data_IF_768522726888
#
_entry.id   IF_768522726888
#
_cell.length_a   1.000
_cell.length_b   1.000
_cell.length_c   1.000
_cell.angle_alpha   90.00
_cell.angle_beta   90.00
_cell.angle_gamma   90.00
#
_symmetry.space_group_name_H-M   'P 1'
#
loop_
_entity.id
_entity.type
_entity.pdbx_description
1 polymer ?
#
# COMPACT_ATOMS: atom_id res chain seq x y z
N UNK A 1 0.75 -3.40 -2.45
CA UNK A 1 0.72 -2.98 -1.65
C UNK A 1 -0.40 -3.03 -0.64
N UNK A 2 -1.69 -3.91 -1.32
CA UNK A 2 -2.83 -4.51 -0.62
C UNK A 2 -2.36 -5.52 0.69
N UNK A 3 -2.39 -5.26 1.77
CA UNK A 3 -1.74 -5.98 2.95
C UNK A 3 0.12 -5.85 3.28
N UNK A 4 1.04 -5.47 2.54
CA UNK A 4 2.30 -5.32 2.60
C UNK A 4 2.72 -3.89 3.04
N UNK A 5 1.88 -3.38 3.00
CA UNK A 5 2.21 -1.95 4.01
C UNK A 5 1.44 -1.44 5.03
N UNK A 6 0.42 -2.41 6.05
CA UNK A 6 -0.63 -2.62 6.42
C UNK A 6 -1.55 -1.96 5.88
N UNK A 7 -1.64 -1.43 4.71
CA UNK A 7 -3.33 -0.72 4.05
C UNK A 7 -4.25 -2.17 3.85
N UNK A 8 -5.08 -1.95 4.55
CA UNK A 8 -6.11 -2.84 4.81
C UNK A 8 -7.43 -2.48 4.57
N UNK A 9 -7.41 -1.49 3.37
CA UNK A 9 -8.86 -0.91 2.57
C UNK A 9 -8.63 -0.97 1.40
N UNK A 10 -9.71 -1.03 1.14
CA UNK A 10 -9.83 -1.31 -0.67
C UNK A 10 -10.62 0.24 -1.05
N UNK A 11 -10.05 1.19 -1.86
CA UNK A 11 -10.53 1.85 -2.93
C UNK A 11 -11.21 2.30 -3.94
N UNK A 12 -11.96 3.08 -4.40
CA UNK A 12 -12.54 3.17 -5.95
C UNK A 12 -13.64 2.25 -6.10
N UNK A 13 -13.69 1.68 -7.65
CA UNK A 13 -14.88 0.82 -7.80
C UNK A 13 -15.16 -0.17 -7.38
N UNK A 14 -15.45 -0.63 -6.21
CA UNK A 14 -15.42 -2.10 -6.07
C UNK A 14 -16.78 -2.77 -6.06
N UNK A 15 -17.91 -2.41 -7.13
CA UNK A 15 -18.85 -2.71 -7.83
C UNK A 15 -18.42 -3.84 -8.67
N UNK A 16 -17.65 -3.26 -9.55
CA UNK A 16 -16.84 -4.13 -10.56
C UNK A 16 -15.98 -5.35 -10.19
N UNK A 17 -16.85 -6.11 -9.77
CA UNK A 17 -16.33 -7.68 -9.36
C UNK A 17 -16.33 -8.78 -10.39
N UNK A 18 -14.65 -8.25 -11.23
CA UNK A 18 -14.44 -9.39 -12.07
C UNK A 18 -13.01 -10.00 -12.00
N UNK A 19 -12.59 -11.06 -12.39
CA UNK A 19 -11.04 -11.74 -12.59
C UNK A 19 -10.38 -11.53 -10.76
N UNK A 20 -9.51 -11.67 -10.75
CA UNK A 20 -8.69 -11.75 -9.45
C UNK A 20 -9.13 -10.68 -8.06
N UNK A 21 -9.75 -9.58 -8.50
CA UNK A 21 -10.37 -8.81 -7.44
C UNK A 21 -11.49 -9.34 -7.47
N UNK A 22 -12.99 -9.93 -8.15
CA UNK A 22 -13.99 -10.79 -7.44
C UNK A 22 -13.68 -11.82 -7.11
N UNK A 23 -12.25 -12.72 -7.16
CA UNK A 23 -12.13 -13.89 -6.41
C UNK A 23 -11.82 -13.65 -4.71
N UNK A 24 -10.93 -12.36 -4.87
CA UNK A 24 -10.22 -12.21 -3.18
C UNK A 24 -11.26 -11.28 -2.75
N UNK A 25 -12.20 -10.61 -3.62
CA UNK A 25 -13.80 -9.88 -2.29
C UNK A 25 -14.24 -10.96 -2.00
N UNK A 26 -14.82 -11.98 -2.65
CA UNK A 26 -15.23 -13.04 -2.35
C UNK A 26 -14.86 -14.10 -1.46
N UNK A 27 -13.84 -14.24 -1.56
CA UNK A 27 -12.95 -15.19 -0.39
C UNK A 27 -13.06 -14.11 0.72
N UNK A 28 -12.91 -13.00 1.04
CA UNK A 28 -12.92 -11.99 2.20
C UNK A 28 -14.33 -12.07 2.95
N UNK A 29 -15.58 -11.92 1.57
CA UNK A 29 -17.02 -12.39 2.03
C UNK A 29 -17.03 -13.18 2.82
N UNK A 30 -16.37 -14.04 2.34
CA UNK A 30 -16.72 -15.94 2.96
C UNK A 30 -15.67 -15.87 4.09
N UNK A 31 -14.61 -15.28 4.69
CA UNK A 31 -14.38 -15.78 5.42
C UNK A 31 -14.99 -14.92 6.81
N UNK A 32 -15.02 -13.36 6.39
CA UNK A 32 -15.48 -13.00 7.44
C UNK A 32 -17.54 -13.31 7.60
N UNK A 33 -17.64 -14.23 6.92
CA UNK A 33 -19.21 -14.57 7.19
C UNK A 33 -20.08 -13.44 6.82
N UNK A 34 -19.81 -12.64 5.46
CA UNK A 34 -20.94 -11.51 5.15
C UNK A 34 -19.66 -10.36 4.70
N UNK A 35 -20.72 -9.44 3.56
CA UNK A 35 -19.95 -8.33 2.80
C UNK A 35 -20.34 -7.28 3.59
N UNK A 36 -21.38 -7.37 4.75
CA UNK A 36 -21.22 -6.37 6.00
C UNK A 36 -20.01 -6.04 7.00
N UNK A 37 -19.24 -7.48 7.28
CA UNK A 37 -18.48 -7.87 8.19
C UNK A 37 -17.11 -7.35 7.37
N UNK A 38 -17.31 -6.49 6.18
CA UNK A 38 -16.15 -5.92 5.88
C UNK A 38 -16.34 -4.07 6.01
N UNK A 39 -17.72 -3.33 6.46
CA UNK A 39 -17.78 -2.42 6.57
C UNK A 39 -17.47 -2.04 7.90
N UNK A 40 -16.32 -2.43 8.55
CA UNK A 40 -16.38 -1.96 10.04
C UNK A 40 -16.35 -0.59 10.00
N UNK A 41 -15.20 0.18 9.71
CA UNK A 41 -15.12 1.78 9.53
C UNK A 41 -15.73 2.44 8.08
N UNK A 42 -15.04 3.92 8.20
CA UNK A 42 -15.69 4.71 7.73
C UNK A 42 -14.59 4.83 6.16
N UNK A 43 -13.47 4.99 6.35
CA UNK A 43 -12.92 4.75 4.92
C UNK A 43 -13.07 4.17 3.65
N UNK A 44 -13.40 3.05 4.16
CA UNK A 44 -14.29 1.87 2.77
C UNK A 44 -15.24 1.07 2.68
N UNK A 45 -15.47 0.72 1.93
CA UNK A 45 -16.49 -0.68 2.19
C UNK A 45 -16.58 -1.89 1.84
N UNK A 46 -15.07 -2.08 1.88
CA UNK A 46 -14.15 -3.29 1.86
C UNK A 46 -12.59 -2.67 3.00
N UNK A 47 -13.01 -3.08 4.32
CA UNK A 47 -11.98 -3.38 4.99
C UNK A 47 -11.63 -5.12 5.51
N UNK A 48 -10.53 -5.22 5.99
CA UNK A 48 -9.42 -6.65 6.21
C UNK A 48 -8.49 -6.17 7.36
N UNK A 49 -8.18 -7.54 7.72
CA UNK A 49 -7.01 -7.95 8.59
C UNK A 49 -6.04 -7.93 7.23
N UNK A 50 -4.76 -7.02 7.40
CA UNK A 50 -3.74 -7.38 6.45
C UNK A 50 -3.09 -9.18 5.75
N UNK A 51 -3.34 -9.32 7.32
CA UNK A 51 -3.07 -11.08 7.88
C UNK A 51 -3.79 -12.07 7.26
N UNK A 52 -5.22 -11.95 6.67
CA UNK A 52 -6.25 -12.55 5.89
C UNK A 52 -5.74 -12.09 4.78
N UNK A 53 -5.79 -11.08 4.48
CA UNK A 53 -5.34 -10.52 2.56
C UNK A 53 -4.23 -11.39 1.90
N UNK A 54 -3.26 -11.38 2.88
CA UNK A 54 -2.08 -12.15 2.62
C UNK A 54 -2.16 -13.41 2.85
N UNK A 55 -2.65 -14.17 3.22
CA UNK A 55 -3.65 -15.19 3.61
C UNK A 55 -4.22 -16.19 2.36
N UNK A 56 -4.96 -15.30 2.13
CA UNK A 56 -6.12 -15.20 0.75
C UNK A 56 -5.36 -14.80 -0.44
N UNK A 57 -4.07 -14.29 -0.61
CA UNK A 57 -3.36 -14.18 -2.08
C UNK A 57 -2.59 -15.43 -2.22
N UNK A 58 -1.79 -15.80 -1.17
CA UNK A 58 -1.08 -17.40 -0.82
C UNK A 58 -1.90 -18.65 -1.33
N UNK A 59 -3.62 -18.49 -0.90
CA UNK A 59 -4.26 -19.35 -1.31
C UNK A 59 -4.98 -19.62 -2.76
N UNK A 60 -5.03 -18.52 -3.69
CA UNK A 60 -4.96 -18.07 -4.52
C UNK A 60 -3.81 -18.25 -5.71
N UNK A 61 -2.82 -17.86 -5.33
CA UNK A 61 -1.60 -18.51 -6.24
C UNK A 61 -1.40 -19.88 -6.35
N UNK A 62 -1.73 -20.79 -4.63
CA UNK A 62 -1.28 -21.95 -4.36
C UNK A 62 -2.38 -22.84 -5.34
N UNK A 63 -3.43 -22.46 -6.00
CA UNK A 63 -4.66 -22.64 -6.58
C UNK A 63 -4.34 -23.18 -8.35
N UNK A 64 -3.63 -22.37 -8.30
CA UNK A 64 -3.18 -21.83 -9.88
C UNK A 64 -2.24 -23.05 -9.86
N UNK A 65 -1.85 -24.26 -10.68
CA UNK A 65 -0.86 -25.36 -10.92
C UNK A 65 -0.20 -25.00 -11.79
N UNK A 66 0.16 -23.86 -13.20
CA UNK A 66 0.76 -23.58 -13.45
C UNK A 66 1.47 -22.08 -12.95
N UNK A 67 1.15 -21.66 -11.81
CA UNK A 67 2.28 -20.82 -10.99
C UNK A 67 2.99 -20.74 -10.07
N UNK A 68 4.43 -21.02 -10.14
CA UNK A 68 5.42 -20.85 -9.43
C UNK A 68 5.68 -19.63 -8.84
N UNK A 69 5.27 -19.14 -7.59
CA UNK A 69 6.02 -18.25 -6.57
C UNK A 69 7.36 -18.12 -6.00
N UNK A 70 8.22 -17.90 -5.94
CA UNK A 70 9.51 -17.70 -5.42
C UNK A 70 9.37 -16.69 -4.58
N UNK A 71 9.15 -16.51 -2.99
CA UNK A 71 9.22 -15.75 -2.07
C UNK A 71 10.80 -15.47 -1.87
N UNK A 72 10.97 -13.94 -0.92
CA UNK A 72 12.51 -13.56 -0.80
C UNK A 72 13.51 -14.28 -1.94
N UNK A 73 13.24 -13.89 -3.23
CA UNK A 73 14.02 -13.98 -4.13
C UNK A 73 13.72 -12.48 -4.99
N UNK A 74 14.97 -12.04 -5.02
CA UNK A 74 15.65 -10.75 -5.48
C UNK A 74 16.04 -10.43 -6.93
N UNK A 75 15.71 -9.55 -7.93
CA UNK A 75 16.04 -9.93 -9.30
C UNK A 75 17.53 -9.34 -9.22
N UNK A 76 18.25 -9.90 -9.67
CA UNK A 76 19.62 -9.16 -10.12
C UNK A 76 19.75 -8.57 -11.30
N UNK A 77 19.49 -9.62 -12.83
CA UNK A 77 19.59 -8.21 -14.31
C UNK A 77 18.50 -9.28 -15.08
N UNK A 78 18.74 -8.83 -16.50
CA UNK A 78 18.47 -9.72 -17.60
C UNK A 78 18.44 -9.35 -18.46
N UNK A 79 18.70 -9.72 -19.55
CA UNK A 79 19.11 -9.86 -20.97
C UNK A 79 18.37 -10.73 -22.10
N UNK A 80 18.14 -10.01 -22.94
CA UNK A 80 17.38 -10.61 -24.30
C UNK A 80 18.40 -11.56 -25.25
N UNK A 81 17.89 -12.81 -25.52
CA UNK A 81 19.24 -13.82 -26.15
C UNK A 81 18.18 -14.56 -26.77
N UNK A 82 18.23 -14.31 -28.37
CA UNK A 82 17.85 -15.39 -29.30
C UNK A 82 16.44 -15.18 -29.08
N UNK A 83 16.25 -14.26 -28.56
CA UNK A 83 14.50 -13.68 -28.92
C UNK A 83 13.72 -14.33 -27.74
N UNK A 84 14.64 -14.60 -26.46
CA UNK A 84 14.43 -15.00 -25.09
C UNK A 84 15.19 -14.10 -24.02
N UNK A 85 14.49 -13.90 -23.05
CA UNK A 85 14.35 -13.60 -21.83
C UNK A 85 15.55 -14.28 -20.78
N UNK A 86 16.42 -13.78 -20.42
CA UNK A 86 17.36 -14.41 -19.59
C UNK A 86 17.40 -13.80 -18.46
N UNK A 87 16.64 -13.84 -17.34
CA UNK A 87 16.59 -13.37 -16.14
C UNK A 87 17.69 -14.48 -15.20
N UNK A 88 18.54 -13.46 -14.23
CA UNK A 88 19.00 -14.05 -13.26
C UNK A 88 18.24 -13.27 -12.13
N UNK A 89 17.88 -14.21 -10.62
CA UNK A 89 17.10 -13.72 -9.55
C UNK A 89 18.26 -14.21 -8.41
N UNK A 90 18.36 -14.01 -7.49
CA UNK A 90 19.45 -14.18 -5.87
C UNK A 90 18.15 -14.79 -4.85
N UNK A 91 18.41 -16.36 -4.67
CA UNK A 91 17.39 -16.42 -3.37
C UNK A 91 18.89 -17.05 -2.49
N UNK A 92 18.46 -16.77 -0.84
CA UNK A 92 19.59 -16.84 -0.18
C UNK A 92 20.82 -17.06 -0.53
N UNK A 93 21.47 -16.05 -0.84
CA UNK A 93 22.88 -16.02 -1.41
C UNK A 93 23.25 -17.11 -2.95
N UNK A 94 22.25 -17.36 -3.30
CA UNK A 94 21.95 -18.11 -4.61
C UNK A 94 21.99 -17.51 -5.81
N UNK A 95 22.19 -17.95 -6.81
CA UNK A 95 22.08 -16.98 -7.95
C UNK A 95 21.39 -18.06 -9.03
N UNK A 96 19.96 -17.74 -9.06
CA UNK A 96 19.64 -19.13 -10.35
C UNK A 96 19.21 -18.58 -11.78
N UNK A 97 19.03 -18.77 -12.83
CA UNK A 97 18.52 -18.46 -13.73
C UNK A 97 17.35 -18.77 -14.30
N UNK A 98 16.96 -17.99 -15.02
CA UNK A 98 14.98 -18.38 -15.39
C UNK A 98 15.47 -17.87 -17.23
N UNK A 99 14.61 -19.12 -18.04
CA UNK A 99 14.49 -18.17 -19.49
C UNK A 99 12.55 -18.46 -19.58
N UNK A 100 12.53 -17.15 -20.16
CA UNK A 100 11.74 -16.62 -20.14
C UNK A 100 11.10 -16.19 -22.01
N UNK A 101 9.82 -16.67 -22.45
CA UNK A 101 9.41 -15.98 -23.71
C UNK A 101 9.08 -14.37 -23.04
N UNK A 102 8.00 -14.13 -22.45
CA UNK A 102 7.87 -12.37 -21.68
C UNK A 102 8.50 -12.07 -20.34
N UNK A 103 8.96 -11.34 -20.22
CA UNK A 103 9.11 -10.67 -19.13
C UNK A 103 8.01 -9.12 -18.38
N UNK A 104 7.94 -9.34 -17.15
CA UNK A 104 6.15 -8.31 -17.10
C UNK A 104 7.09 -8.09 -15.75
N UNK A 105 7.36 -6.55 -15.80
CA UNK A 105 7.28 -6.26 -14.48
C UNK A 105 6.55 -5.34 -13.53
N UNK A 106 6.54 -5.92 -12.44
CA UNK A 106 5.17 -5.69 -12.19
C UNK A 106 6.06 -5.54 -10.25
N UNK A 107 7.15 -4.80 -10.18
CA UNK A 107 7.80 -3.67 -9.01
C UNK A 107 6.81 -2.76 -8.75
N UNK A 108 6.98 -2.19 -7.81
CA UNK A 108 6.40 -0.82 -7.12
C UNK A 108 7.37 0.14 -7.51
N UNK A 109 8.37 -0.22 -8.09
CA UNK A 109 8.75 0.82 -8.44
C UNK A 109 9.44 1.17 -10.30
N UNK A 110 9.25 0.02 -10.75
CA UNK A 110 9.65 0.07 -12.30
C UNK A 110 11.53 -0.59 -12.42
N UNK A 111 11.95 -0.90 -11.18
CA UNK A 111 12.93 -1.80 -11.26
C UNK A 111 14.04 -3.03 -12.31
N UNK A 112 12.67 -3.46 -12.33
CA UNK A 112 13.10 -4.33 -13.99
C UNK A 112 13.38 -3.71 -15.26
N UNK A 113 12.86 -2.50 -15.12
CA UNK A 113 12.57 -1.45 -16.31
C UNK A 113 13.14 -0.46 -16.45
N UNK A 114 13.84 -0.04 -15.36
CA UNK A 114 15.12 0.58 -14.96
C UNK A 114 16.23 0.06 -15.16
N UNK A 115 16.22 -0.88 -14.43
CA UNK A 115 17.53 -1.62 -15.03
C UNK A 115 18.00 -2.13 -16.38
N UNK A 116 16.57 -2.11 -17.39
CA UNK A 116 16.83 -2.21 -18.73
C UNK A 116 16.85 -1.15 -19.05
N UNK A 117 17.02 -0.52 -18.97
CA UNK A 117 16.98 1.32 -19.53
C UNK A 117 15.92 1.66 -20.16
N UNK A 118 14.64 1.05 -19.82
CA UNK A 118 13.43 1.63 -20.24
C UNK A 118 13.27 3.00 -20.12
N UNK A 119 13.17 4.08 -20.66
CA UNK A 119 13.28 5.72 -20.47
C UNK A 119 12.20 5.99 -20.13
N UNK A 120 12.26 6.53 -18.97
CA UNK A 120 10.96 6.85 -17.60
C UNK A 120 10.88 8.40 -16.85
N UNK A 121 9.48 9.14 -17.06
CA UNK A 121 10.07 10.00 -16.07
C UNK A 121 9.58 10.10 -14.85
N UNK A 122 10.21 11.45 -14.27
CA UNK A 122 10.08 11.47 -12.47
C UNK A 122 9.00 13.09 -12.40
N UNK A 123 8.14 12.58 -11.66
CA UNK A 123 7.46 14.05 -11.27
C UNK A 123 5.93 13.51 -11.99
N UNK A 124 5.40 15.02 -12.49
CA UNK A 124 4.23 15.43 -13.16
C UNK A 124 4.40 15.92 -15.10
N UNK A 125 4.05 15.51 -15.75
CA UNK A 125 4.30 16.00 -16.96
C UNK A 125 3.11 17.37 -17.52
N UNK A 126 3.62 18.03 -18.14
CA UNK A 126 2.65 18.69 -18.53
C UNK A 126 1.57 18.82 -19.18
N UNK A 127 0.33 19.95 -19.04
CA UNK A 127 -0.35 19.77 -19.51
C UNK A 127 -0.58 19.49 -21.39
N UNK A 128 0.43 20.14 -21.73
CA UNK A 128 0.57 20.05 -23.55
C UNK A 128 1.40 18.31 -23.53
N UNK A 129 1.73 17.99 -22.85
CA UNK A 129 2.82 16.92 -23.02
C UNK A 129 1.39 15.27 -22.84
N UNK A 130 0.28 15.34 -22.04
CA UNK A 130 -1.09 14.28 -21.73
C UNK A 130 -1.99 14.40 -22.45
N UNK A 131 -2.30 16.45 -22.92
CA UNK A 131 -3.34 16.58 -23.18
C UNK A 131 -4.60 16.25 -22.07
N UNK A 132 -4.04 16.63 -20.45
CA UNK A 132 -4.77 16.37 -19.36
C UNK A 132 -5.37 17.66 -18.81
N UNK A 133 -6.85 18.09 -18.60
CA UNK A 133 -6.44 19.23 -18.02
C UNK A 133 -6.74 19.71 -16.88
N UNK A 134 -6.36 18.15 -15.75
CA UNK A 134 -5.88 18.80 -14.56
C UNK A 134 -4.00 18.43 -14.58
N UNK A 135 -3.10 18.09 -15.37
CA UNK A 135 -1.81 18.12 -15.56
C UNK A 135 -1.50 19.99 -15.57
N UNK A 136 -0.01 20.03 -14.53
CA UNK A 136 0.03 21.29 -14.51
C UNK A 136 1.02 21.86 -15.78
N UNK A 137 0.88 23.33 -16.15
CA UNK A 137 1.23 24.18 -17.29
C UNK A 137 2.47 23.50 -17.13
N UNK A 138 3.31 23.35 -16.58
CA UNK A 138 5.02 23.17 -17.07
C UNK A 138 5.39 22.09 -16.03
N UNK A 139 5.96 20.96 -16.64
CA UNK A 139 5.85 19.32 -15.73
C UNK A 139 7.15 20.04 -14.56
N UNK A 140 7.10 19.04 -13.46
CA UNK A 140 7.58 19.52 -12.72
C UNK A 140 8.40 18.62 -11.90
N UNK A 141 8.61 18.19 -10.58
CA UNK A 141 9.67 17.09 -9.97
C UNK A 141 8.71 16.26 -8.62
N UNK A 142 7.40 16.86 -8.42
CA UNK A 142 6.53 16.17 -7.74
C UNK A 142 6.14 14.93 -8.26
N UNK A 143 6.44 14.14 -6.64
CA UNK A 143 6.39 12.80 -6.53
C UNK A 143 5.17 12.38 -5.34
N UNK A 144 4.42 11.43 -6.00
CA UNK A 144 3.36 10.84 -4.27
C UNK A 144 4.30 10.87 -3.07
N UNK A 145 3.86 11.26 -2.05
CA UNK A 145 4.69 11.48 -0.87
C UNK A 145 3.95 9.41 -0.19
N UNK A 146 5.35 9.38 0.73
CA UNK A 146 5.12 8.18 0.87
C UNK A 146 3.89 8.15 2.54
N UNK A 147 3.07 7.42 2.76
CA UNK A 147 2.38 7.25 3.80
C UNK A 147 2.74 5.92 4.65
N UNK A 148 3.14 6.55 6.20
CA UNK A 148 3.14 5.24 7.07
C UNK A 148 1.84 4.66 7.20
N UNK A 149 1.75 3.54 7.74
CA UNK A 149 0.63 2.61 7.98
C UNK A 149 0.87 1.62 9.41
N UNK A 150 0.01 2.35 10.22
CA UNK A 150 0.44 1.28 11.58
C UNK A 150 -0.93 0.25 11.80
N UNK A 151 -0.78 -0.47 12.15
CA UNK A 151 -2.41 -1.57 12.57
C UNK A 151 -1.93 -1.31 14.05
N UNK A 152 -3.13 -0.82 14.58
CA UNK A 152 -3.27 -0.87 15.83
C UNK A 152 -4.24 -2.11 16.90
N UNK A 153 -4.45 -2.55 18.34
CA UNK A 153 -5.24 -3.49 18.43
C UNK A 153 -5.87 -2.83 19.33
N UNK A 154 -6.68 -2.81 20.26
CA UNK A 154 -7.59 -2.71 21.45
C UNK A 154 -7.47 -3.97 22.36
N UNK A 155 -6.46 -3.79 23.22
CA UNK A 155 -6.25 -4.44 24.43
C UNK A 155 -7.97 -4.59 25.60
N UNK A 156 -8.01 -3.26 25.44
CA UNK A 156 -8.91 -3.39 26.62
C UNK A 156 -8.18 -2.70 27.99
N UNK A 157 -7.22 -2.54 28.09
CA UNK A 157 -6.96 -1.93 29.00
C UNK A 157 -5.42 -1.08 28.48
N UNK A 158 -5.04 -0.60 29.29
CA UNK A 158 -3.70 0.88 29.09
C UNK A 158 -2.89 -0.50 28.95
N UNK A 159 -2.14 -0.22 27.45
CA UNK A 159 -0.97 -1.15 26.97
C UNK A 159 0.27 0.31 26.59
N UNK A 160 1.00 0.45 27.34
CA UNK A 160 2.07 1.60 26.78
C UNK A 160 3.59 0.94 26.37
N UNK A 161 4.12 1.19 25.11
CA UNK A 161 5.31 1.10 24.33
C UNK A 161 6.15 2.27 25.35
N UNK A 162 7.12 2.12 25.65
CA UNK A 162 8.34 2.65 25.95
C UNK A 162 7.98 3.63 25.14
N UNK A 163 8.63 5.25 25.51
CA UNK A 163 8.52 6.38 24.93
C UNK A 163 10.17 6.53 24.57
N UNK A 164 10.19 6.58 23.20
CA UNK A 164 11.89 6.79 22.18
C UNK A 164 11.73 7.77 22.96
N UNK A 165 13.35 7.99 23.51
CA UNK A 165 14.22 9.51 24.17
C UNK A 165 14.47 10.44 23.21
N UNK A 166 14.00 10.81 21.83
CA UNK A 166 13.47 11.70 20.56
C UNK A 166 12.61 12.04 20.66
N UNK A 167 11.68 11.57 21.09
CA UNK A 167 9.96 11.66 20.72
C UNK A 167 9.85 13.05 21.70
N UNK A 168 9.55 13.77 20.45
CA UNK A 168 9.00 15.16 20.85
C UNK A 168 7.64 15.50 20.11
N UNK A 169 6.13 15.46 21.24
CA UNK A 169 5.32 15.93 21.20
C UNK A 169 4.50 16.64 20.20
N UNK A 170 5.74 18.01 20.17
CA UNK A 170 5.13 19.13 19.12
C UNK A 170 4.89 18.67 17.74
N UNK A 171 5.64 17.82 17.06
CA UNK A 171 5.84 17.22 16.01
C UNK A 171 4.61 16.50 15.58
N UNK A 172 3.67 15.92 16.45
CA UNK A 172 2.08 15.45 16.24
C UNK A 172 1.21 15.70 16.88
N UNK A 173 1.21 17.20 17.22
CA UNK A 173 0.24 17.98 17.93
C UNK A 173 -1.00 18.02 17.33
N UNK A 174 -1.33 18.01 16.01
CA UNK A 174 -2.11 18.22 15.24
C UNK A 174 -2.48 16.73 14.65
N UNK A 175 -1.89 15.47 14.42
CA UNK A 175 -2.45 14.35 14.23
C UNK A 175 -4.06 13.83 14.30
N UNK A 176 -4.33 14.72 15.74
CA UNK A 176 -6.11 14.24 16.13
C UNK A 176 -5.83 15.50 16.92
N UNK A 177 -7.35 16.08 17.29
CA UNK A 177 -7.86 17.18 18.32
C UNK A 177 -7.79 16.76 19.84
N UNK A 178 -6.30 17.65 20.04
CA UNK A 178 -6.00 17.55 21.45
C UNK A 178 -5.48 18.95 21.70
N UNK A 179 -4.83 19.17 23.08
CA UNK A 179 -5.00 20.64 23.99
C UNK A 179 -3.50 21.01 23.25
N UNK A 180 -2.60 20.27 22.77
CA UNK A 180 -1.41 20.74 21.75
C UNK A 180 -1.62 21.26 21.11
N UNK A 181 -2.82 21.05 19.98
CA UNK A 181 -3.04 21.21 18.82
C UNK A 181 -3.54 22.74 18.61
N UNK A 182 -2.69 24.14 19.01
CA UNK A 182 -3.45 25.36 19.17
C UNK A 182 -2.70 25.85 17.29
N UNK A 183 -2.36 25.20 16.63
CA UNK A 183 -2.39 26.27 15.38
C UNK A 183 -2.15 24.82 13.96
N UNK A 184 -3.47 24.57 13.87
CA UNK A 184 -2.99 23.29 12.50
C UNK A 184 -3.80 23.96 11.01
N UNK A 185 -2.45 23.06 10.58
CA UNK A 185 -2.86 23.78 8.80
C UNK A 185 -4.07 23.43 8.40
N UNK A 186 -4.73 22.38 8.53
CA UNK A 186 -5.88 22.93 8.24
C UNK A 186 -7.03 22.41 9.30
N UNK A 187 -7.51 23.53 9.69
CA UNK A 187 -8.05 23.02 10.76
C UNK A 187 -9.62 22.70 11.17
N UNK A 188 -10.37 22.30 9.80
CA UNK A 188 -11.47 21.63 9.04
C UNK A 188 -11.40 20.28 9.45
N UNK A 189 -9.61 19.92 9.34
CA UNK A 189 -9.44 18.28 9.04
C UNK A 189 -9.40 17.99 10.56
N UNK A 190 -8.98 18.36 11.44
CA UNK A 190 -8.48 17.76 12.55
C UNK A 190 -9.62 17.75 13.42
N UNK A 191 -9.28 16.18 13.08
CA UNK A 191 -10.49 14.62 13.90
C UNK A 191 -10.24 14.63 15.42
N UNK A 192 -11.31 14.52 16.07
CA UNK A 192 -11.35 13.42 17.34
C UNK A 192 -10.58 12.44 17.30
N UNK A 193 -10.39 12.40 18.00
CA UNK A 193 -9.68 10.91 18.58
C UNK A 193 -10.47 9.36 18.04
N UNK A 194 -11.80 10.22 18.73
CA UNK A 194 -12.94 9.03 18.60
C UNK A 194 -13.36 8.59 16.54
N UNK A 195 -13.25 9.84 16.12
CA UNK A 195 -13.31 10.03 14.27
C UNK A 195 -12.05 8.87 13.77
N UNK A 196 -10.87 9.57 14.18
CA UNK A 196 -9.60 8.94 13.80
C UNK A 196 -9.60 7.50 13.91
N UNK A 197 -9.86 6.99 14.86
CA UNK A 197 -10.33 5.27 15.56
C UNK A 197 -10.97 5.41 14.91
N UNK A 198 -12.17 4.99 14.49
CA UNK A 198 -13.19 4.97 13.89
C UNK A 198 -13.00 4.55 12.41
N UNK A 199 -11.96 5.62 11.81
CA UNK A 199 -11.86 5.60 10.73
C UNK A 199 -11.72 4.39 9.37
N UNK A 200 -10.68 3.56 10.17
CA UNK A 200 -9.98 2.19 9.56
C UNK A 200 -10.07 0.88 10.62
N UNK A 201 -11.55 1.02 11.28
CA UNK A 201 -11.86 -0.02 12.05
C UNK A 201 -11.73 -1.27 11.53
N UNK A 202 -11.18 -2.44 11.90
CA UNK A 202 -10.67 -3.31 10.94
C UNK A 202 -11.42 -4.73 11.40
N UNK A 203 -12.25 -5.55 10.69
CA UNK A 203 -12.93 -6.55 11.51
C UNK A 203 -11.96 -7.70 12.37
N UNK A 204 -11.90 -7.95 13.84
CA UNK A 204 -11.36 -8.09 14.08
C UNK A 204 -10.76 -7.46 15.61
N UNK A 205 -11.40 -6.49 15.33
CA UNK A 205 -11.00 -5.35 16.50
C UNK A 205 -9.58 -4.89 16.55
N UNK A 206 -9.03 -4.67 15.29
CA UNK A 206 -7.91 -4.05 14.99
C UNK A 206 -8.66 -2.55 14.14
N UNK A 207 -7.20 -1.68 14.28
CA UNK A 207 -7.90 -0.50 13.59
C UNK A 207 -6.44 -0.14 12.92
N UNK A 208 -6.92 0.39 11.46
CA UNK A 208 -5.87 0.70 10.95
C UNK A 208 -5.90 2.12 10.80
N UNK A 209 -4.52 2.74 11.02
CA UNK A 209 -3.91 4.20 11.09
C UNK A 209 -3.23 4.21 9.72
N UNK A 210 -3.85 5.33 8.85
CA UNK A 210 -3.02 5.09 7.83
C UNK A 210 -3.41 6.96 7.34
N UNK A 211 -3.63 7.48 7.68
CA UNK A 211 -4.20 8.90 7.86
C UNK A 211 -4.37 9.81 9.28
N UNK A 212 -3.58 9.87 9.96
CA UNK A 212 -3.30 11.36 10.92
C UNK A 212 -3.02 12.61 10.20
N UNK A 213 -4.09 13.38 9.88
CA UNK A 213 -4.35 14.15 8.89
C UNK A 213 -2.72 15.41 8.57
N UNK A 214 -1.99 15.37 9.58
CA UNK A 214 -0.67 16.15 10.22
C UNK A 214 0.27 15.49 10.75
N UNK A 215 0.81 14.45 9.55
CA UNK A 215 2.15 13.83 10.08
C UNK A 215 2.31 12.60 10.03
N UNK A 216 1.87 11.70 8.81
CA UNK A 216 2.54 10.77 8.18
C UNK A 216 2.65 10.80 6.76
N UNK A 217 2.42 11.71 6.04
CA UNK A 217 2.68 11.83 4.57
C UNK A 217 4.61 12.59 4.58
N UNK A 218 5.60 11.48 3.98
CA UNK A 218 6.63 12.11 3.69
C UNK A 218 6.87 12.48 2.82
N UNK A 219 7.53 13.62 2.41
CA UNK A 219 7.86 14.07 1.24
C UNK A 219 9.22 13.59 1.12
N UNK A 220 9.53 12.84 0.28
CA UNK A 220 10.79 13.04 0.00
C UNK A 220 11.49 13.50 -1.52
N UNK A 221 12.54 14.02 -1.41
CA UNK A 221 13.34 14.63 -2.54
C UNK A 221 14.02 12.55 -2.99
N UNK A 222 13.40 12.55 -4.00
CA UNK A 222 13.75 11.54 -4.57
C UNK A 222 14.75 11.95 -6.06
#
# INVERSE_FOLDING_TARGET
MLTAAGVSAVDGNYRLRAGIWGEFLDSLVMHYGGSDSLKTGWVSNVLFEPAVGNDLFHRMAAAEPLLTVKHGTAFVDARREKGRWIVRTEHAGKTETVEARVLIDATEQGDVARALGVPYDIGMESREATDEDIAPETANGIVQDLTYVAILKDYGHDVRIARPEDYDPALFACCCANPLCTNPREPNRVWSKEMMMSYGRLPGGKIMINWPIEGNDYYTNM
#
